data_IF_401688238504
#
_entry.id   IF_401688238504
#
_cell.length_a   1.000
_cell.length_b   1.000
_cell.length_c   1.000
_cell.angle_alpha   90.00
_cell.angle_beta   90.00
_cell.angle_gamma   90.00
#
_symmetry.space_group_name_H-M   'P 1'
#
loop_
_entity.id
_entity.type
_entity.pdbx_description
1 polymer ?
#
# COMPACT_ATOMS: atom_id res chain seq x y z
N UNK A 1 -4.62 -54.33 26.51
CA UNK A 1 -4.30 -52.61 26.63
C UNK A 1 -3.56 -52.92 25.94
N UNK A 2 -3.08 -52.10 24.13
CA UNK A 2 -1.92 -51.89 23.47
C UNK A 2 -1.99 -50.24 23.49
N UNK A 3 -0.97 -49.60 23.48
CA UNK A 3 -0.67 -48.60 23.82
C UNK A 3 0.10 -48.69 22.36
N UNK A 4 -0.17 -47.72 21.28
CA UNK A 4 -0.28 -47.21 19.70
C UNK A 4 0.25 -45.64 19.91
N UNK A 5 1.56 -45.40 20.24
CA UNK A 5 2.21 -44.42 20.11
C UNK A 5 1.67 -44.08 18.22
N UNK A 6 1.15 -43.02 18.34
CA UNK A 6 1.16 -42.12 17.05
C UNK A 6 2.47 -41.26 17.17
N UNK A 7 3.75 -41.51 16.11
CA UNK A 7 4.76 -40.38 15.98
C UNK A 7 4.14 -39.78 14.48
N UNK A 8 3.55 -38.36 14.99
CA UNK A 8 3.31 -37.52 14.14
C UNK A 8 4.94 -36.81 13.59
N UNK A 9 4.94 -36.97 12.47
CA UNK A 9 5.71 -36.48 11.12
C UNK A 9 5.60 -35.38 11.19
N UNK A 10 6.14 -34.26 11.40
CA UNK A 10 6.37 -33.17 11.10
C UNK A 10 6.57 -33.19 9.30
N UNK A 11 5.71 -32.74 8.29
CA UNK A 11 6.17 -32.76 7.29
C UNK A 11 6.80 -31.43 7.02
N UNK A 12 7.71 -30.78 7.12
CA UNK A 12 8.11 -29.55 6.81
C UNK A 12 8.39 -29.37 5.54
N UNK A 13 7.48 -28.28 4.84
CA UNK A 13 7.37 -28.17 3.52
C UNK A 13 8.43 -26.90 3.46
N UNK A 14 9.93 -27.96 3.01
CA UNK A 14 10.95 -27.03 2.56
C UNK A 14 10.39 -26.24 1.43
N UNK A 15 10.28 -25.55 1.16
CA UNK A 15 10.04 -24.33 -0.08
C UNK A 15 10.94 -24.45 -0.34
N UNK A 16 11.49 -24.57 -2.17
CA UNK A 16 12.63 -24.39 -1.99
C UNK A 16 13.22 -23.15 -2.15
N UNK A 17 14.64 -22.75 -1.92
CA UNK A 17 15.47 -21.80 -1.82
C UNK A 17 15.49 -21.25 -3.51
N UNK A 18 15.06 -20.80 -3.84
CA UNK A 18 15.45 -20.39 -5.21
C UNK A 18 16.96 -19.19 -4.78
N UNK A 19 17.85 -19.75 -5.72
CA UNK A 19 19.04 -18.75 -6.26
C UNK A 19 18.51 -17.58 -5.93
N UNK A 20 18.91 -16.40 -5.54
CA UNK A 20 18.72 -14.87 -5.68
C UNK A 20 19.78 -14.46 -5.50
N UNK A 21 20.37 -13.07 -6.37
CA UNK A 21 21.24 -11.90 -6.35
C UNK A 21 20.98 -11.50 -5.52
N UNK A 22 22.03 -11.37 -4.47
CA UNK A 22 22.08 -10.41 -3.24
C UNK A 22 22.59 -8.89 -3.51
N UNK A 23 21.95 -7.76 -3.50
CA UNK A 23 22.55 -6.40 -3.21
C UNK A 23 22.80 -6.17 -1.79
N UNK A 24 24.26 -5.75 -1.38
CA UNK A 24 24.21 -5.95 -0.04
C UNK A 24 24.92 -4.66 0.08
N UNK A 25 25.24 -3.93 -0.82
CA UNK A 25 25.71 -2.49 -0.47
C UNK A 25 25.02 -1.48 -1.81
N UNK A 26 25.30 -0.19 -1.61
CA UNK A 26 25.03 0.71 -2.65
C UNK A 26 25.12 0.74 -3.68
N UNK A 27 24.00 0.75 -5.00
CA UNK A 27 24.34 0.78 -6.16
C UNK A 27 23.25 2.13 -6.72
N UNK A 28 23.97 2.82 -7.33
CA UNK A 28 23.80 4.08 -8.35
C UNK A 28 23.13 4.03 -9.13
N UNK A 29 23.15 1.93 -10.22
CA UNK A 29 22.80 1.86 -11.74
C UNK A 29 21.42 1.64 -11.24
N UNK A 30 20.29 1.40 -12.47
CA UNK A 30 19.26 0.68 -12.05
C UNK A 30 19.53 -0.77 -12.12
N UNK A 31 18.63 -1.95 -11.47
CA UNK A 31 18.94 -3.01 -11.86
C UNK A 31 17.80 -4.10 -12.45
N UNK A 32 17.70 -5.22 -13.05
CA UNK A 32 16.43 -5.32 -13.81
C UNK A 32 16.64 -7.49 -13.43
N UNK A 33 15.44 -7.47 -12.93
CA UNK A 33 15.52 -9.14 -12.83
C UNK A 33 16.21 -10.34 -14.34
N UNK A 34 16.24 -9.12 -15.29
CA UNK A 34 16.78 -10.05 -15.97
C UNK A 34 18.28 -10.45 -16.48
N UNK A 35 18.88 -9.87 -16.14
CA UNK A 35 20.33 -9.31 -16.03
C UNK A 35 21.05 -9.38 -14.93
N UNK A 36 20.63 -9.47 -13.58
CA UNK A 36 20.92 -9.26 -12.08
C UNK A 36 21.99 -9.85 -12.05
N UNK A 37 22.04 -11.18 -12.52
CA UNK A 37 23.17 -12.25 -12.12
C UNK A 37 24.01 -12.35 -13.22
N UNK A 38 25.13 -11.11 -12.93
CA UNK A 38 26.15 -10.81 -14.64
C UNK A 38 25.25 -11.40 -15.86
N UNK A 39 24.72 -10.51 -16.00
CA UNK A 39 23.56 -11.29 -17.35
C UNK A 39 22.68 -11.72 -17.69
N UNK A 40 22.53 -12.90 -16.55
CA UNK A 40 21.49 -14.11 -17.01
C UNK A 40 20.42 -13.34 -15.75
N UNK A 41 19.54 -14.09 -16.02
CA UNK A 41 18.45 -13.59 -15.32
C UNK A 41 18.05 -14.33 -13.84
N UNK A 42 17.31 -14.05 -12.50
CA UNK A 42 17.88 -14.07 -11.56
C UNK A 42 16.37 -13.26 -10.28
N UNK A 43 16.28 -13.84 -9.45
CA UNK A 43 15.62 -13.01 -8.49
C UNK A 43 16.78 -12.13 -7.78
N UNK A 44 15.58 -10.75 -6.71
CA UNK A 44 16.66 -9.44 -6.70
C UNK A 44 16.42 -9.56 -5.34
N UNK A 45 17.96 -9.69 -4.33
CA UNK A 45 17.42 -9.28 -2.77
C UNK A 45 18.26 -8.10 -2.34
N UNK A 46 17.35 -6.96 -2.07
CA UNK A 46 17.95 -5.53 -1.23
C UNK A 46 18.21 -6.21 -0.03
N UNK A 47 19.28 -6.36 0.63
CA UNK A 47 19.73 -6.38 2.24
C UNK A 47 19.02 -5.41 2.76
N UNK A 48 19.03 -5.45 4.15
CA UNK A 48 18.82 -3.96 5.28
C UNK A 48 20.22 -3.45 4.61
N UNK A 49 21.55 -3.97 4.52
CA UNK A 49 22.86 -2.79 4.03
C UNK A 49 22.53 -2.78 2.55
N UNK A 50 21.84 -2.80 2.00
CA UNK A 50 21.91 -2.63 0.51
C UNK A 50 21.15 -1.82 0.31
N UNK A 51 21.59 -0.64 -1.13
CA UNK A 51 20.12 -0.11 -1.55
C UNK A 51 20.67 0.43 -3.22
N UNK A 52 19.55 0.63 -3.96
CA UNK A 52 19.64 1.47 -4.82
C UNK A 52 19.02 2.61 -5.20
N UNK A 53 20.03 3.30 -5.49
CA UNK A 53 19.92 4.90 -5.41
C UNK A 53 20.38 5.61 -6.61
N UNK A 54 19.50 5.30 -8.09
CA UNK A 54 19.86 6.11 -9.18
C UNK A 54 19.34 7.69 -9.20
N UNK A 55 19.64 8.43 -9.87
CA UNK A 55 19.44 9.58 -10.51
C UNK A 55 17.85 10.04 -10.49
N UNK A 56 17.24 8.51 -11.36
CA UNK A 56 15.93 9.27 -12.12
C UNK A 56 15.26 7.76 -12.48
N UNK A 57 14.62 7.70 -13.26
CA UNK A 57 14.19 6.39 -13.97
C UNK A 57 13.35 5.88 -13.32
N UNK A 58 13.76 4.12 -13.34
CA UNK A 58 13.31 3.17 -12.78
C UNK A 58 14.67 2.58 -12.10
N UNK A 59 14.23 2.42 -10.46
CA UNK A 59 15.37 1.79 -9.99
C UNK A 59 15.65 0.41 -9.85
N UNK A 60 14.80 -0.36 -10.14
CA UNK A 60 14.19 -1.76 -9.89
C UNK A 60 13.31 -1.93 -10.31
N UNK A 61 13.70 -2.71 -11.76
CA UNK A 61 12.73 -3.33 -12.94
C UNK A 61 12.77 -4.76 -12.46
N UNK A 62 10.80 -5.41 -12.72
CA UNK A 62 10.49 -7.03 -12.91
C UNK A 62 10.86 -7.12 -14.45
N UNK A 63 11.20 -7.48 -15.31
CA UNK A 63 11.02 -7.99 -16.59
C UNK A 63 11.54 -9.13 -16.90
N UNK A 64 11.18 -10.18 -15.65
CA UNK A 64 11.19 -11.64 -16.31
C UNK A 64 10.31 -12.44 -15.03
N UNK A 65 10.05 -13.35 -14.69
CA UNK A 65 9.26 -14.18 -13.95
C UNK A 65 10.22 -14.25 -12.85
N UNK A 66 10.77 -13.82 -11.95
CA UNK A 66 11.70 -13.76 -11.09
C UNK A 66 11.28 -12.99 -9.95
N UNK A 67 11.44 -13.15 -8.08
CA UNK A 67 10.81 -12.26 -7.38
C UNK A 67 11.49 -10.69 -6.99
N UNK A 68 11.19 -9.80 -6.66
CA UNK A 68 11.99 -9.00 -6.24
C UNK A 68 11.85 -8.48 -4.64
N UNK A 69 12.53 -8.96 -3.75
CA UNK A 69 12.68 -8.77 -2.32
C UNK A 69 13.53 -7.54 -1.76
N UNK A 70 12.91 -6.67 -1.34
CA UNK A 70 13.30 -5.58 -0.59
C UNK A 70 13.77 -5.05 1.02
N UNK A 71 14.47 -5.20 1.83
CA UNK A 71 14.89 -5.52 3.19
C UNK A 71 16.05 -3.78 3.51
N UNK A 72 16.42 -3.49 2.78
CA UNK A 72 17.16 -2.29 1.96
C UNK A 72 16.00 -1.02 1.97
N UNK A 73 17.15 0.01 1.03
CA UNK A 73 16.88 1.10 0.63
C UNK A 73 16.51 1.18 -0.98
N UNK A 74 15.06 1.26 -1.42
CA UNK A 74 15.42 2.22 -2.39
C UNK A 74 15.35 3.44 -2.58
N UNK A 75 15.85 4.41 -3.21
CA UNK A 75 15.82 5.57 -3.21
C UNK A 75 15.51 6.06 -4.69
N UNK A 76 14.87 7.56 -5.31
CA UNK A 76 14.94 8.13 -6.00
C UNK A 76 14.75 9.49 -5.66
N UNK A 77 15.71 10.49 -5.81
CA UNK A 77 15.45 11.84 -5.26
C UNK A 77 15.00 12.96 -6.52
N UNK A 78 14.01 14.17 -6.37
CA UNK A 78 14.21 14.49 -7.29
C UNK A 78 14.15 14.43 -8.82
N UNK A 79 12.99 14.21 -9.10
CA UNK A 79 13.28 13.07 -10.47
C UNK A 79 11.90 12.95 -10.74
N UNK A 80 11.41 13.63 -12.01
CA UNK A 80 10.01 13.16 -12.40
C UNK A 80 9.67 11.93 -12.79
N UNK A 81 8.92 11.34 -12.92
CA UNK A 81 8.38 10.37 -13.30
C UNK A 81 9.20 8.82 -13.12
N UNK A 82 9.98 8.88 -12.04
CA UNK A 82 10.56 8.31 -11.23
C UNK A 82 9.74 7.00 -11.13
N UNK A 83 10.53 5.61 -10.50
CA UNK A 83 9.74 4.65 -9.89
C UNK A 83 10.49 4.09 -9.25
N UNK A 84 10.25 3.07 -7.82
CA UNK A 84 10.95 2.81 -7.41
C UNK A 84 11.37 1.40 -7.71
N UNK A 85 10.26 0.71 -7.96
CA UNK A 85 9.75 -0.73 -8.36
C UNK A 85 9.06 -1.01 -9.68
N UNK A 86 9.67 -0.96 -10.63
CA UNK A 86 8.30 -1.73 -12.04
C UNK A 86 8.29 -2.82 -12.12
N UNK A 87 7.07 -3.48 -11.99
CA UNK A 87 6.73 -4.96 -12.87
C UNK A 87 6.45 -4.66 -14.43
N UNK A 88 7.14 -4.94 -15.47
CA UNK A 88 6.62 -4.97 -16.57
C UNK A 88 5.33 -6.06 -16.71
N UNK A 89 4.67 -5.31 -17.55
CA UNK A 89 3.46 -6.47 -17.83
C UNK A 89 3.60 -8.07 -18.44
N UNK A 90 3.22 -8.46 -18.10
CA UNK A 90 2.99 -9.93 -18.31
C UNK A 90 4.43 -10.75 -17.20
N UNK A 91 4.79 -10.18 -16.52
CA UNK A 91 5.99 -10.45 -15.28
C UNK A 91 5.08 -11.27 -14.37
N UNK A 92 6.21 -11.67 -13.61
CA UNK A 92 5.55 -12.13 -12.28
C UNK A 92 6.95 -12.30 -11.24
N UNK A 93 6.56 -13.32 -10.13
CA UNK A 93 7.38 -13.68 -9.14
C UNK A 93 7.06 -13.46 -7.58
N UNK A 94 6.58 -11.70 -7.70
CA UNK A 94 5.84 -11.60 -6.60
C UNK A 94 7.06 -9.93 -5.86
N UNK A 95 6.53 -9.40 -5.30
CA UNK A 95 7.41 -8.15 -4.53
C UNK A 95 6.78 -8.33 -3.14
N UNK A 96 8.09 -8.00 -2.68
CA UNK A 96 7.93 -7.98 -0.80
C UNK A 96 8.76 -6.60 -0.70
N UNK A 97 8.53 -5.82 0.32
CA UNK A 97 8.70 -4.59 0.41
C UNK A 97 8.69 -4.46 2.29
N UNK A 98 9.61 -5.00 2.53
CA UNK A 98 10.08 -4.69 4.43
C UNK A 98 11.25 -3.88 4.58
N UNK A 99 11.98 -2.78 3.72
CA UNK A 99 12.59 -1.75 3.96
C UNK A 99 11.89 -0.73 3.69
N UNK A 100 12.80 0.20 2.89
CA UNK A 100 12.30 1.41 2.08
C UNK A 100 12.49 1.49 1.01
N UNK A 101 11.09 2.04 0.27
CA UNK A 101 11.04 3.08 -1.02
C UNK A 101 10.79 4.53 -0.93
N UNK A 102 11.52 5.21 -1.13
CA UNK A 102 11.28 7.00 -1.19
C UNK A 102 11.82 7.54 -2.80
N UNK A 103 10.59 7.67 -3.20
CA UNK A 103 10.59 8.67 -4.21
C UNK A 103 10.40 10.30 -3.95
N UNK A 104 10.92 10.97 -3.61
CA UNK A 104 10.64 12.41 -3.19
C UNK A 104 11.26 13.52 -3.66
N UNK A 105 11.14 14.36 -3.56
CA UNK A 105 11.87 16.05 -4.16
C UNK A 105 12.31 16.62 -3.29
N UNK A 106 13.11 18.13 -3.78
CA UNK A 106 13.88 18.68 -2.59
C UNK A 106 13.06 19.75 -2.28
N UNK A 107 11.64 20.00 -2.77
CA UNK A 107 11.02 21.41 -2.57
C UNK A 107 10.68 21.31 -1.31
N UNK A 108 10.53 22.38 -0.79
CA UNK A 108 9.97 22.97 0.98
C UNK A 108 9.48 23.91 0.47
N UNK A 109 7.80 24.07 1.10
CA UNK A 109 6.92 24.58 0.97
C UNK A 109 7.46 25.88 2.04
N UNK A 110 7.16 27.48 1.94
CA UNK A 110 7.61 28.14 2.55
C UNK A 110 6.76 29.55 3.35
N UNK A 111 6.49 29.87 4.53
CA UNK A 111 5.42 31.06 5.13
C UNK A 111 6.25 32.69 4.07
N UNK A 112 5.36 32.91 3.13
CA UNK A 112 5.81 33.94 2.65
C UNK A 112 5.08 34.92 3.20
N UNK A 113 3.98 35.31 4.05
CA UNK A 113 2.99 36.14 4.20
C UNK A 113 4.06 36.84 5.71
N UNK A 114 4.30 35.22 6.54
CA UNK A 114 4.07 35.66 7.88
C UNK A 114 3.01 35.18 8.62
N UNK A 115 2.10 34.65 8.32
CA UNK A 115 1.24 34.79 9.12
C UNK A 115 0.84 33.22 10.20
N UNK A 116 2.11 32.33 9.62
CA UNK A 116 2.40 31.56 10.28
C UNK A 116 1.83 29.46 9.90
N UNK A 117 1.74 29.54 8.70
CA UNK A 117 1.45 28.43 8.28
C UNK A 117 2.65 28.58 6.95
N UNK A 118 2.15 27.45 6.10
CA UNK A 118 3.67 27.51 4.85
C UNK A 118 2.49 27.51 3.70
N UNK A 119 2.85 28.09 2.93
CA UNK A 119 2.23 28.52 1.54
C UNK A 119 2.73 27.70 0.30
N UNK A 120 1.62 27.94 -0.78
CA UNK A 120 2.13 27.06 -2.19
C UNK A 120 1.57 25.78 -2.22
N UNK A 121 2.31 24.87 -3.17
CA UNK A 121 2.03 23.92 -3.50
C UNK A 121 2.06 22.53 -2.75
N UNK A 122 1.65 21.71 -2.50
CA UNK A 122 2.50 21.10 -1.38
C UNK A 122 3.61 19.99 -2.41
N UNK A 123 3.76 19.52 -3.75
CA UNK A 123 4.92 19.46 -4.09
C UNK A 123 5.18 20.12 -5.53
N UNK A 124 6.11 19.88 -5.92
CA UNK A 124 6.43 20.50 -7.15
C UNK A 124 6.60 19.42 -8.64
N UNK A 125 7.72 18.52 -8.06
CA UNK A 125 7.80 17.47 -8.91
C UNK A 125 5.94 16.27 -9.11
N UNK A 126 6.28 15.64 -10.50
CA UNK A 126 5.26 14.53 -10.94
C UNK A 126 5.59 13.56 -10.92
N UNK A 127 4.06 12.80 -11.19
CA UNK A 127 4.50 11.38 -11.93
C UNK A 127 4.85 10.18 -11.40
N UNK A 128 5.60 10.33 -9.95
CA UNK A 128 6.43 9.40 -9.06
C UNK A 128 5.37 8.03 -9.28
N UNK A 129 6.30 7.01 -8.45
CA UNK A 129 5.65 5.59 -7.92
C UNK A 129 6.49 4.80 -6.84
N UNK A 130 6.02 4.24 -5.72
CA UNK A 130 7.02 3.68 -5.20
C UNK A 130 6.86 2.45 -5.99
N UNK A 131 5.44 1.90 -5.95
CA UNK A 131 5.81 0.14 -6.95
C UNK A 131 4.52 0.02 -7.80
N UNK A 132 5.31 0.34 -9.28
CA UNK A 132 4.20 0.12 -9.86
C UNK A 132 4.26 -1.15 -10.73
N UNK A 133 2.54 -1.68 -11.36
CA UNK A 133 2.80 -3.06 -12.34
C UNK A 133 2.40 -2.15 -13.79
N UNK A 134 2.86 -1.72 -14.76
CA UNK A 134 2.45 -1.92 -15.93
C UNK A 134 1.39 -2.16 -16.64
N UNK A 135 1.20 -3.41 -16.46
CA UNK A 135 -0.17 -4.23 -16.26
C UNK A 135 -0.55 -5.69 -15.67
N UNK A 136 -0.64 -6.50 -16.85
CA UNK A 136 -0.81 -7.57 -15.97
C UNK A 136 0.32 -8.18 -14.94
N UNK A 137 0.08 -8.83 -13.80
CA UNK A 137 1.37 -9.39 -12.94
C UNK A 137 0.96 -10.56 -11.67
N UNK A 138 1.93 -11.31 -11.86
CA UNK A 138 1.07 -12.74 -11.41
C UNK A 138 2.48 -12.57 -10.37
N UNK A 139 1.69 -13.37 -9.27
CA UNK A 139 2.58 -13.22 -7.18
C UNK A 139 1.95 -12.03 -6.70
N UNK A 140 1.89 -12.48 -5.57
CA UNK A 140 1.89 -11.45 -4.16
C UNK A 140 2.78 -10.42 -3.93
N UNK A 141 1.93 -9.25 -4.06
CA UNK A 141 2.75 -7.84 -3.46
C UNK A 141 2.14 -7.84 -1.90
N UNK A 142 3.08 -8.05 -1.40
CA UNK A 142 3.14 -7.13 0.32
C UNK A 142 4.33 -6.32 0.76
N UNK A 143 3.44 -5.11 1.28
CA UNK A 143 4.41 -4.04 2.03
C UNK A 143 4.31 -4.23 3.47
N UNK A 144 6.00 -4.14 4.41
CA UNK A 144 5.36 -4.63 5.34
C UNK A 144 6.40 -3.16 6.13
N UNK A 145 7.36 -2.92 4.99
CA UNK A 145 8.13 -1.70 5.25
C UNK A 145 7.47 0.11 5.03
N UNK A 146 8.11 0.80 4.37
CA UNK A 146 8.02 2.16 4.56
C UNK A 146 7.71 2.53 2.77
N UNK A 147 7.07 3.13 2.19
CA UNK A 147 7.15 3.99 0.92
C UNK A 147 6.20 5.43 1.51
N UNK A 148 7.71 6.28 0.58
CA UNK A 148 7.32 7.38 0.57
C UNK A 148 7.45 8.32 -0.59
N UNK A 149 6.47 8.78 -1.05
CA UNK A 149 6.42 9.73 -2.26
C UNK A 149 6.18 10.99 -2.10
N UNK A 150 6.73 11.24 -2.98
CA UNK A 150 6.07 13.13 -2.83
C UNK A 150 6.49 13.62 -4.41
N UNK A 151 5.35 14.31 -5.21
CA UNK A 151 4.91 14.84 -6.10
C UNK A 151 3.41 14.59 -6.69
N UNK A 152 3.22 15.50 -7.08
CA UNK A 152 1.83 15.88 -7.91
C UNK A 152 1.46 14.12 -8.88
N UNK A 153 0.10 13.91 -9.15
CA UNK A 153 -0.12 12.94 -10.33
C UNK A 153 0.79 11.29 -9.42
N UNK A 154 0.58 11.59 -8.48
CA UNK A 154 1.91 10.16 -7.71
C UNK A 154 1.54 9.55 -7.03
N UNK A 155 1.50 8.08 -7.26
CA UNK A 155 1.03 6.83 -6.31
C UNK A 155 2.14 6.36 -5.72
N UNK A 156 1.93 6.02 -4.17
CA UNK A 156 2.84 4.96 -3.09
C UNK A 156 2.83 3.27 -3.73
N UNK A 157 1.87 2.71 -4.72
CA UNK A 157 1.15 2.07 -4.94
C UNK A 157 0.48 1.99 -6.24
N UNK A 158 1.07 1.40 -7.30
CA UNK A 158 -0.41 1.65 -8.46
C UNK A 158 0.08 0.14 -9.14
N UNK A 159 -0.90 -0.82 -9.22
CA UNK A 159 -1.39 -1.68 -10.01
C UNK A 159 -1.68 -1.17 -11.34
N UNK A 160 -1.21 -0.82 -12.54
CA UNK A 160 -1.82 -0.67 -14.00
C UNK A 160 -2.88 -1.70 -14.87
N UNK A 161 -2.87 -2.97 -13.78
CA UNK A 161 -3.46 -4.28 -14.70
C UNK A 161 -3.68 -4.88 -13.80
N UNK A 162 -4.39 -6.03 -13.68
CA UNK A 162 -4.93 -7.05 -13.01
C UNK A 162 -3.71 -7.65 -12.52
N UNK A 163 -3.79 -8.36 -11.20
CA UNK A 163 -3.28 -8.85 -10.58
C UNK A 163 -3.41 -10.24 -9.98
N UNK A 164 -2.62 -11.53 -10.65
CA UNK A 164 -2.87 -12.85 -10.45
C UNK A 164 -2.08 -13.15 -8.59
N UNK A 165 -2.63 -12.68 -7.69
CA UNK A 165 -2.20 -12.99 -6.48
C UNK A 165 -2.82 -12.27 -5.21
N UNK A 166 -2.24 -12.36 -3.91
CA UNK A 166 -3.03 -11.43 -3.08
C UNK A 166 -2.42 -10.18 -2.68
N UNK A 167 -2.83 -8.58 -2.68
CA UNK A 167 -2.34 -7.95 -2.10
C UNK A 167 -2.27 -7.48 -1.03
N UNK A 168 -1.01 -7.22 0.06
CA UNK A 168 -1.09 -7.00 1.47
C UNK A 168 -0.22 -5.40 1.62
N UNK A 169 -1.24 -4.65 2.99
CA UNK A 169 -0.09 -3.72 3.28
C UNK A 169 -0.21 -3.82 4.77
N UNK A 170 0.82 -3.60 5.25
CA UNK A 170 1.03 -3.76 6.60
C UNK A 170 2.02 -2.54 7.32
N UNK A 171 2.58 -2.36 6.50
CA UNK A 171 3.99 -0.92 6.93
C UNK A 171 2.82 0.25 6.22
N UNK A 172 3.75 1.36 6.33
CA UNK A 172 3.30 2.59 6.38
C UNK A 172 3.93 3.11 4.47
N UNK A 173 2.76 3.96 4.08
CA UNK A 173 3.08 3.94 2.60
C UNK A 173 2.00 5.57 3.29
N UNK A 174 2.96 6.71 2.61
CA UNK A 174 3.11 7.89 2.79
C UNK A 174 2.71 8.83 1.41
N UNK A 175 1.76 9.48 0.78
CA UNK A 175 1.88 10.17 -0.49
C UNK A 175 1.54 11.68 -0.27
N UNK A 176 2.37 12.53 -0.79
CA UNK A 176 2.14 13.87 -0.76
C UNK A 176 2.42 14.71 -1.59
N UNK A 177 1.27 15.40 -2.38
CA UNK A 177 0.79 16.29 -3.56
C UNK A 177 -0.52 16.09 -3.84
N UNK A 178 -0.38 16.87 -5.30
CA UNK A 178 -2.01 17.12 -6.06
C UNK A 178 -2.29 15.79 -6.57
N UNK A 179 -3.35 15.34 -6.41
CA UNK A 179 -3.98 14.05 -7.28
C UNK A 179 -3.20 12.90 -6.67
N UNK A 180 -2.58 12.77 -5.90
CA UNK A 180 -2.35 11.80 -5.31
C UNK A 180 -2.71 10.23 -5.04
N UNK A 181 -2.45 9.41 -5.22
CA UNK A 181 -3.24 8.28 -4.35
C UNK A 181 -2.03 7.21 -3.71
N UNK A 182 -2.62 7.07 -2.32
CA UNK A 182 -1.69 6.29 -1.48
C UNK A 182 -1.23 4.40 -1.69
N UNK A 183 -2.53 3.70 -2.71
CA UNK A 183 -2.69 2.49 -3.25
C UNK A 183 -3.71 2.60 -4.18
N UNK A 184 -3.56 2.62 -5.48
CA UNK A 184 -4.19 2.39 -6.72
C UNK A 184 -4.32 1.04 -7.08
N UNK A 185 -5.10 0.31 -7.55
CA UNK A 185 -5.22 -1.25 -8.50
C UNK A 185 -6.29 -1.51 -9.28
N UNK A 186 -6.00 -2.32 -9.88
CA UNK A 186 -6.91 -3.00 -11.07
C UNK A 186 -7.27 -4.48 -10.67
N UNK A 187 -8.17 -5.09 -11.28
CA UNK A 187 -8.56 -6.50 -10.99
C UNK A 187 -7.72 -7.08 -9.94
N UNK A 188 -7.88 -7.81 -8.52
CA UNK A 188 -7.53 -8.52 -7.88
C UNK A 188 -7.96 -9.98 -7.56
N UNK A 189 -7.15 -11.14 -8.18
CA UNK A 189 -7.24 -12.73 -7.98
C UNK A 189 -7.62 -12.87 -6.68
N UNK A 190 -6.70 -12.53 -5.65
CA UNK A 190 -6.52 -13.10 -4.35
C UNK A 190 -7.60 -12.25 -3.29
N UNK A 191 -7.32 -12.31 -1.99
CA UNK A 191 -7.41 -11.64 -0.95
C UNK A 191 -6.66 -10.03 -0.35
N UNK A 192 -7.19 -8.71 -0.59
CA UNK A 192 -6.75 -7.60 -0.29
C UNK A 192 -6.48 -7.57 1.23
N UNK A 193 -5.33 -6.78 1.96
CA UNK A 193 -5.01 -6.81 3.40
C UNK A 193 -4.51 -4.97 3.64
N UNK A 194 -5.32 -4.38 4.16
CA UNK A 194 -5.34 -3.12 4.05
C UNK A 194 -4.86 -2.69 5.74
N UNK A 195 -3.77 -3.05 6.30
CA UNK A 195 -3.46 -3.22 7.66
C UNK A 195 -2.43 -1.75 7.43
N UNK A 196 -1.72 -1.87 8.72
CA UNK A 196 -0.51 -0.57 8.71
C UNK A 196 -0.88 0.67 8.32
N UNK A 197 -0.59 1.75 8.22
CA UNK A 197 -0.81 3.37 7.38
C UNK A 197 -0.61 3.67 6.16
N UNK A 198 -1.65 4.15 5.42
CA UNK A 198 -1.54 4.71 4.48
C UNK A 198 -2.11 6.23 4.66
N UNK A 199 -1.28 7.32 3.91
CA UNK A 199 -1.70 8.75 4.08
C UNK A 199 -1.72 9.33 2.82
N UNK A 200 -2.65 10.03 2.60
CA UNK A 200 -2.49 10.76 1.03
C UNK A 200 -2.56 12.23 1.46
N UNK A 201 -1.68 12.64 1.04
CA UNK A 201 -1.96 14.47 1.41
C UNK A 201 -2.07 15.25 0.19
N UNK A 202 -2.81 16.14 -0.14
CA UNK A 202 -3.26 17.40 -0.66
C UNK A 202 -4.42 17.33 -1.73
N UNK A 203 -4.43 18.54 -2.74
CA UNK A 203 -6.23 18.35 -3.23
C UNK A 203 -6.43 17.12 -4.15
N UNK A 204 -7.08 16.15 -4.08
CA UNK A 204 -7.73 15.48 -4.91
C UNK A 204 -7.18 14.16 -4.31
N UNK A 205 -6.26 14.37 -2.68
CA UNK A 205 -5.52 13.24 -2.31
C UNK A 205 -6.82 12.09 -2.11
N UNK A 206 -6.60 10.74 -2.45
CA UNK A 206 -7.08 9.28 -1.80
C UNK A 206 -6.34 8.43 -1.24
N UNK A 207 -6.50 7.82 -0.13
CA UNK A 207 -5.42 6.95 0.47
C UNK A 207 -5.35 5.70 -0.48
N UNK A 208 -6.51 4.99 -0.37
CA UNK A 208 -6.71 3.61 -1.16
C UNK A 208 -7.62 3.83 -2.09
N UNK A 209 -7.45 3.65 -3.39
CA UNK A 209 -8.66 3.45 -4.30
C UNK A 209 -8.25 2.03 -5.33
N UNK A 210 -9.50 1.17 -5.15
CA UNK A 210 -9.83 -0.06 -5.59
C UNK A 210 -10.47 0.06 -6.76
N UNK A 211 -9.76 0.06 -8.03
CA UNK A 211 -10.75 -0.03 -9.43
C UNK A 211 -11.10 -0.70 -9.93
N UNK A 212 -10.58 -2.04 -9.40
CA UNK A 212 -10.80 -3.38 -10.44
C UNK A 212 -11.96 -4.37 -9.27
N UNK A 213 -11.96 -5.52 -9.69
CA UNK A 213 -13.12 -6.48 -9.00
C UNK A 213 -12.03 -7.26 -8.23
N UNK A 214 -11.85 -7.28 -6.80
CA UNK A 214 -11.38 -8.54 -5.84
C UNK A 214 -12.28 -10.00 -5.85
N UNK A 215 -11.94 -10.92 -6.28
CA UNK A 215 -12.20 -12.42 -6.10
C UNK A 215 -12.20 -12.53 -4.66
N UNK A 216 -11.44 -12.11 -3.92
CA UNK A 216 -11.00 -12.74 -2.65
C UNK A 216 -12.13 -11.50 -1.48
N UNK A 217 -11.65 -11.44 -0.41
CA UNK A 217 -11.78 -10.49 0.70
C UNK A 217 -11.40 -9.27 0.42
N UNK A 218 -11.90 -8.32 1.09
CA UNK A 218 -11.27 -6.98 1.34
C UNK A 218 -11.55 -7.11 2.86
N UNK A 219 -9.98 -7.19 3.77
CA UNK A 219 -9.49 -6.70 5.04
C UNK A 219 -9.38 -5.65 5.39
N UNK A 220 -10.15 -4.44 5.90
CA UNK A 220 -9.53 -3.56 6.46
C UNK A 220 -8.95 -3.28 7.83
N UNK A 221 -7.40 -3.30 8.00
CA UNK A 221 -7.29 -3.19 9.67
C UNK A 221 -6.11 -2.80 9.81
N UNK A 222 -5.90 -1.45 9.04
CA UNK A 222 -5.00 0.08 9.65
C UNK A 222 -5.73 0.72 9.33
N UNK A 223 -4.74 1.97 9.45
CA UNK A 223 -5.20 3.44 9.34
C UNK A 223 -5.14 3.91 7.68
N UNK A 224 -5.98 3.71 7.86
CA UNK A 224 -6.09 5.16 6.29
C UNK A 224 -6.52 6.16 6.24
N UNK A 225 -6.15 7.15 5.57
CA UNK A 225 -6.06 8.84 5.75
C UNK A 225 -6.35 9.30 4.57
N UNK A 226 -6.91 10.32 4.09
CA UNK A 226 -6.84 11.47 3.33
C UNK A 226 -7.23 12.85 3.65
N UNK A 227 -6.60 13.80 3.14
CA UNK A 227 -6.89 15.24 3.60
C UNK A 227 -6.09 16.07 2.22
N UNK A 228 -7.19 17.24 2.04
CA UNK A 228 -6.40 18.48 1.04
C UNK A 228 -5.56 19.45 2.50
N UNK A 229 -6.51 19.30 3.35
CA UNK A 229 -5.83 20.32 4.03
C UNK A 229 -4.17 19.95 4.45
N UNK A 230 -3.42 21.17 4.76
CA UNK A 230 -2.17 21.14 5.58
C UNK A 230 -2.61 20.34 7.20
N UNK A 231 -3.32 21.25 7.51
CA UNK A 231 -3.42 20.92 9.08
C UNK A 231 -5.14 20.18 9.30
N UNK A 232 -5.30 19.47 10.24
CA UNK A 232 -6.75 18.49 10.30
C UNK A 232 -6.71 18.87 11.68
N UNK A 233 -6.31 19.95 12.17
CA UNK A 233 -6.89 20.49 13.51
C UNK A 233 -7.12 22.22 13.02
N UNK A 234 -8.41 22.21 13.63
CA UNK A 234 -9.01 24.03 13.15
C UNK A 234 -8.14 24.97 13.83
N UNK A 235 -7.64 25.97 13.34
CA UNK A 235 -6.56 26.95 13.70
C UNK A 235 -7.77 27.62 14.68
N UNK A 236 -6.93 28.44 15.40
CA UNK A 236 -7.30 29.22 16.36
C UNK A 236 -7.73 30.79 15.84
N UNK A 237 -7.49 30.97 15.11
CA UNK A 237 -8.01 31.88 13.86
C UNK A 237 -7.98 32.10 12.92
N UNK A 238 -8.86 31.46 11.87
CA UNK A 238 -9.20 31.03 10.45
C UNK A 238 -9.28 32.36 9.86
N UNK A 239 -8.52 33.64 9.72
CA UNK A 239 -8.45 34.63 9.37
C UNK A 239 -7.32 34.83 8.95
N UNK A 240 -6.26 33.72 8.99
CA UNK A 240 -5.05 33.79 8.51
C UNK A 240 -4.96 32.64 7.22
N UNK A 241 -5.66 31.56 7.43
CA UNK A 241 -6.22 30.78 6.59
C UNK A 241 -6.36 31.61 5.24
N UNK A 242 -5.42 30.85 3.76
CA UNK A 242 -5.20 31.45 2.52
C UNK A 242 -5.72 30.24 1.77
N UNK A 243 -5.69 30.42 0.65
CA UNK A 243 -6.73 29.06 -0.56
C UNK A 243 -6.07 28.22 -0.45
N UNK A 244 -5.04 27.99 0.00
CA UNK A 244 -4.25 26.57 -0.37
C UNK A 244 -4.12 25.81 0.98
N UNK A 245 -4.92 26.40 2.28
CA UNK A 245 -4.72 25.96 3.16
C UNK A 245 -6.16 24.92 3.21
N UNK A 246 -7.15 25.83 2.22
CA UNK A 246 -8.97 25.31 2.23
C UNK A 246 -9.13 23.91 1.48
N UNK A 247 -7.68 23.33 0.87
CA UNK A 247 -7.72 22.76 -0.37
C UNK A 247 -8.44 21.46 0.13
N UNK A 248 -9.03 20.43 -0.81
CA UNK A 248 -9.84 19.59 -0.60
C UNK A 248 -9.52 18.16 -1.02
N UNK A 249 -9.24 17.14 0.08
CA UNK A 249 -9.03 15.95 -0.31
C UNK A 249 -10.28 14.74 -0.82
N UNK A 250 -9.86 13.79 -1.09
CA UNK A 250 -10.54 12.94 -1.50
C UNK A 250 -11.23 11.94 -0.57
N UNK A 251 -11.98 10.56 -0.99
CA UNK A 251 -11.97 9.81 0.08
C UNK A 251 -10.87 8.51 0.36
N UNK A 252 -10.87 9.03 1.73
CA UNK A 252 -9.85 7.62 2.68
C UNK A 252 -9.70 6.58 1.57
N UNK A 253 -11.38 5.71 1.11
CA UNK A 253 -11.50 4.50 0.83
C UNK A 253 -12.00 4.31 -0.23
N UNK A 254 -12.08 4.54 -1.62
CA UNK A 254 -12.91 4.02 -3.16
C UNK A 254 -12.62 2.33 -2.94
N UNK A 255 -14.04 1.80 -3.04
CA UNK A 255 -13.82 0.60 -3.67
C UNK A 255 -15.14 0.62 -5.16
N UNK A 256 -13.95 0.46 -6.51
CA UNK A 256 -15.38 0.71 -7.14
C UNK A 256 -15.77 -0.22 -8.18
N UNK A 257 -14.86 -1.15 -7.57
CA UNK A 257 -14.84 -2.86 -8.29
C UNK A 257 -16.04 -3.77 -7.42
N UNK A 258 -16.30 -5.14 -8.00
CA UNK A 258 -16.98 -5.94 -6.96
C UNK A 258 -15.64 -6.66 -6.47
N UNK A 259 -16.24 -6.74 -4.36
CA UNK A 259 -15.67 -7.98 -4.03
C UNK A 259 -16.38 -8.97 -3.46
N UNK A 260 -16.29 -10.04 -3.93
CA UNK A 260 -16.85 -11.11 -4.18
C UNK A 260 -16.61 -12.28 -2.87
N UNK A 261 -15.42 -12.21 -1.87
CA UNK A 261 -15.69 -12.35 -0.30
C UNK A 261 -15.83 -10.88 0.68
N UNK A 262 -16.49 -10.22 0.25
CA UNK A 262 -17.02 -9.29 0.95
C UNK A 262 -15.62 -8.18 1.91
N UNK A 263 -16.50 -8.02 2.66
CA UNK A 263 -15.37 -6.54 2.93
C UNK A 263 -15.97 -5.81 4.52
N UNK A 264 -14.39 -6.67 4.66
CA UNK A 264 -15.01 -6.35 6.57
C UNK A 264 -13.45 -4.76 7.15
N UNK A 265 -14.55 -4.21 7.96
CA UNK A 265 -13.20 -2.99 8.81
C UNK A 265 -13.26 -3.96 10.07
N UNK A 266 -12.29 -4.55 9.89
CA UNK A 266 -11.83 -5.19 11.65
C UNK A 266 -11.25 -4.52 12.19
N UNK A 267 -11.26 -4.82 13.61
CA UNK A 267 -10.65 -4.95 15.01
C UNK A 267 -9.97 -6.46 15.16
N UNK A 268 -8.61 -6.49 16.12
CA UNK A 268 -8.62 -7.19 17.00
C UNK A 268 -9.61 -8.49 17.38
N UNK A 269 -9.52 -9.68 17.61
CA UNK A 269 -10.52 -10.55 17.88
C UNK A 269 -10.69 -10.37 19.45
N UNK A 270 -11.21 -10.59 20.49
CA UNK A 270 -11.17 -10.22 21.54
C UNK A 270 -10.51 -11.44 22.48
N UNK A 271 -9.49 -11.54 23.31
CA UNK A 271 -8.78 -12.35 24.15
C UNK A 271 -9.77 -13.83 24.87
N UNK A 272 -9.94 -14.43 24.29
CA UNK A 272 -10.71 -15.00 24.57
C UNK A 272 -10.05 -16.63 25.25
N UNK A 273 -9.22 -16.91 25.22
CA UNK A 273 -7.88 -17.82 25.86
C UNK A 273 -6.77 -17.62 26.20
N UNK A 274 -6.47 -17.31 26.99
CA UNK A 274 -4.57 -17.13 27.43
C UNK A 274 -3.88 -18.08 26.72
N UNK A 275 -4.11 -19.41 26.17
CA UNK A 275 -3.35 -19.78 25.27
C UNK A 275 -3.71 -19.95 23.77
N UNK A 276 -4.24 -19.17 23.66
CA UNK A 276 -4.75 -19.38 21.93
C UNK A 276 -4.31 -17.49 21.61
N UNK A 277 -3.21 -17.80 20.41
CA UNK A 277 -2.73 -15.77 20.14
C UNK A 277 -3.18 -15.40 19.22
N UNK A 278 -4.21 -16.21 18.17
CA UNK A 278 -4.82 -16.33 17.25
C UNK A 278 -6.07 -17.00 17.19
N UNK A 279 -7.50 -16.17 17.92
CA UNK A 279 -8.23 -16.94 18.24
C UNK A 279 -9.30 -16.70 17.15
N UNK A 280 -8.89 -16.14 15.86
CA UNK A 280 -9.95 -16.33 14.75
C UNK A 280 -9.04 -16.66 13.63
N UNK A 281 -7.80 -17.41 14.19
CA UNK A 281 -7.22 -18.54 13.19
C UNK A 281 -6.91 -18.11 11.64
N UNK A 282 -6.77 -16.48 12.14
CA UNK A 282 -6.42 -16.08 10.53
C UNK A 282 -4.69 -16.40 9.95
N UNK A 283 -3.97 -16.55 10.85
CA UNK A 283 -2.85 -16.63 10.79
C UNK A 283 -1.43 -15.77 11.30
N UNK A 284 -2.21 -14.95 12.28
CA UNK A 284 -1.93 -13.75 12.71
C UNK A 284 -1.94 -13.70 14.14
N UNK A 285 -1.02 -13.22 14.76
CA UNK A 285 -1.10 -13.33 15.91
C UNK A 285 -1.88 -11.91 16.65
N UNK A 286 -3.14 -11.89 17.37
CA UNK A 286 -4.19 -11.02 17.68
C UNK A 286 -3.41 -10.12 18.10
N UNK A 287 -2.00 -10.24 18.97
CA UNK A 287 -1.72 -8.89 19.58
C UNK A 287 -0.87 -7.84 18.28
N UNK A 288 -0.86 -8.52 17.29
CA UNK A 288 -0.35 -7.92 15.70
C UNK A 288 -1.11 -7.35 15.16
N UNK A 289 -2.11 -7.68 15.34
CA UNK A 289 -3.08 -6.97 14.27
C UNK A 289 -3.61 -5.59 14.73
N UNK A 290 -3.88 -4.68 13.81
CA UNK A 290 -4.47 -3.59 14.20
C UNK A 290 -5.99 -3.31 14.23
N UNK A 291 -6.74 -1.61 14.32
CA UNK A 291 -8.00 -1.70 14.43
C UNK A 291 -7.97 -1.01 12.79
N UNK A 292 -8.98 -1.34 12.33
CA UNK A 292 -9.61 -0.33 10.94
C UNK A 292 -10.03 1.52 11.83
N UNK A 293 -9.48 1.95 11.14
CA UNK A 293 -9.56 3.70 11.35
C UNK A 293 -9.23 3.93 10.18
N UNK A 294 -10.37 4.59 9.29
CA UNK A 294 -10.90 5.53 8.20
C UNK A 294 -10.99 6.71 8.19
N UNK A 295 -9.95 7.73 7.37
CA UNK A 295 -10.60 9.26 8.13
C UNK A 295 -10.48 10.11 6.71
N UNK A 296 -11.55 10.81 6.31
CA UNK A 296 -11.02 11.85 5.47
C UNK A 296 -11.37 13.42 6.32
N UNK A 297 -10.31 13.78 5.68
CA UNK A 297 -10.71 15.32 6.28
C UNK A 297 -10.99 15.92 4.87
N UNK A 298 -12.23 16.86 5.32
CA UNK A 298 -12.42 17.50 4.12
C UNK A 298 -13.87 17.11 3.55
N UNK A 299 -14.54 17.78 2.52
CA UNK A 299 -16.30 17.37 1.98
C UNK A 299 -16.20 15.97 1.68
N UNK A 300 -15.22 15.29 1.55
CA UNK A 300 -15.25 13.84 0.75
C UNK A 300 -15.52 12.94 1.78
N UNK A 301 -16.51 11.69 1.48
CA UNK A 301 -17.21 10.84 2.15
C UNK A 301 -15.23 10.08 3.05
N UNK A 302 -15.45 9.16 3.71
CA UNK A 302 -14.67 8.82 4.08
C UNK A 302 -14.55 7.08 3.10
N UNK A 303 -15.31 6.86 3.16
CA UNK A 303 -15.25 5.35 2.59
C UNK A 303 -16.39 5.64 1.48
N UNK A 304 -16.23 5.09 0.17
CA UNK A 304 -17.23 5.23 -0.81
C UNK A 304 -17.13 3.78 -1.28
N UNK A 305 -17.99 3.51 -1.50
CA UNK A 305 -18.49 2.06 -2.34
C UNK A 305 -19.44 2.16 -3.32
N UNK A 306 -18.95 2.25 -4.69
CA UNK A 306 -19.88 2.30 -6.02
C UNK A 306 -19.02 2.91 -6.89
N UNK A 307 -19.68 2.71 -8.14
CA UNK A 307 -18.95 3.20 -9.51
C UNK A 307 -19.94 4.18 -10.09
N UNK A 308 -19.30 5.24 -10.76
CA UNK A 308 -20.51 6.08 -11.65
C UNK A 308 -20.74 5.15 -12.83
N UNK A 309 -19.87 4.39 -13.15
CA UNK A 309 -20.22 3.50 -14.18
C UNK A 309 -20.18 2.72 -14.23
N UNK A 310 -20.75 1.62 -13.51
CA UNK A 310 -21.32 0.26 -12.88
C UNK A 310 -21.53 -0.03 -11.64
N UNK A 311 -22.58 -0.99 -11.39
CA UNK A 311 -22.82 -1.49 -10.48
C UNK A 311 -21.84 -2.40 -9.60
N UNK A 312 -21.79 -2.07 -8.21
CA UNK A 312 -21.14 -2.85 -7.20
C UNK A 312 -21.71 -3.89 -6.43
N UNK A 313 -21.03 -5.08 -7.14
CA UNK A 313 -21.70 -5.94 -6.11
C UNK A 313 -20.46 -6.47 -4.86
N UNK A 314 -21.40 -6.94 -3.74
CA UNK A 314 -20.41 -7.56 -2.33
C UNK A 314 -20.78 -8.86 -2.08
N UNK A 315 -20.30 -9.68 -2.48
CA UNK A 315 -20.55 -10.94 -1.78
C UNK A 315 -20.31 -11.21 -0.06
N UNK A 316 -20.61 -12.05 0.25
CA UNK A 316 -20.85 -12.68 1.92
C UNK A 316 -19.51 -12.58 2.29
N UNK A 317 -19.14 -12.24 3.54
CA UNK A 317 -18.15 -12.13 4.09
C UNK A 317 -17.67 -13.34 4.99
N UNK A 318 -17.01 -14.48 4.43
CA UNK A 318 -16.47 -15.82 4.54
C UNK A 318 -16.25 -16.10 6.25
N UNK A 319 -16.72 -16.96 6.81
CA UNK A 319 -16.42 -17.35 8.12
C UNK A 319 -17.42 -16.16 9.21
N UNK A 320 -18.13 -15.29 9.10
CA UNK A 320 -18.88 -14.56 9.49
C UNK A 320 -20.26 -15.19 10.51
N UNK A 321 -21.00 -16.22 9.64
CA UNK A 321 -21.76 -16.53 10.05
C UNK A 321 -23.28 -15.85 9.57
N UNK A 322 -23.36 -14.38 9.67
CA UNK A 322 -23.96 -13.78 9.04
C UNK A 322 -24.18 -13.39 7.52
N UNK A 323 -23.70 -13.69 7.29
CA UNK A 323 -23.99 -13.89 5.44
C UNK A 323 -23.95 -12.68 4.80
N UNK A 324 -23.65 -11.64 5.67
CA UNK A 324 -23.38 -9.94 5.32
C UNK A 324 -22.32 -9.79 4.35
N UNK A 325 -22.46 -9.03 3.30
CA UNK A 325 -21.20 -9.16 2.79
C UNK A 325 -20.34 -7.39 2.63
N UNK A 326 -20.85 -7.03 4.09
CA UNK A 326 -20.27 -5.57 4.26
C UNK A 326 -19.86 -5.47 6.41
N UNK A 327 -19.20 -6.18 6.76
CA UNK A 327 -19.25 -5.85 8.28
C UNK A 327 -18.35 -4.50 8.60
N UNK A 328 -18.69 -4.05 9.38
CA UNK A 328 -17.90 -2.62 10.26
C UNK A 328 -17.22 -2.45 11.67
N UNK A 329 -16.69 -3.26 11.98
CA UNK A 329 -16.03 -3.50 13.61
C UNK A 329 -15.63 -2.16 14.06
N UNK A 330 -14.51 -2.11 13.08
CA UNK A 330 -13.65 -0.53 13.50
C UNK A 330 -14.02 0.64 12.77
N UNK A 331 -13.03 1.92 12.93
CA UNK A 331 -14.01 3.53 12.80
C UNK A 331 -13.92 3.13 11.36
N UNK A 332 -15.10 4.30 10.99
CA UNK A 332 -15.07 4.93 9.58
C UNK A 332 -15.77 6.68 10.28
N UNK A 333 -15.00 8.13 10.07
CA UNK A 333 -15.28 8.74 10.19
C UNK A 333 -14.52 9.84 8.88
N UNK A 334 -15.79 11.13 8.87
CA UNK A 334 -15.86 12.34 8.03
C UNK A 334 -15.13 13.28 8.87
N UNK A 335 -14.61 14.29 8.41
CA UNK A 335 -14.73 15.50 9.55
C UNK A 335 -14.08 16.73 8.62
N UNK A 336 -14.95 17.84 8.69
CA UNK A 336 -14.85 18.96 7.80
C UNK A 336 -14.08 19.92 7.96
N UNK A 337 -13.04 19.84 9.25
CA UNK A 337 -12.55 20.74 10.27
C UNK A 337 -12.36 22.34 9.89
#
# INVERSE_FOLDING_TARGET
>A
MRRILLASTCLMAVVPAHAQTTIETKRTDTVRTSTVKAGAPDAIRITTAGSVTPAGGTAVTIDSVHAVTNEGTVQITNADNATGILAVAGTGGGITNSGKIIVDETYEATDVDKDGDLDGPFAAGSGRTGIRTAGAYSGAITNTGAITVEGNESAGIWLGGPLSGAFKTEGTIAVTGTNVVGVRTGDITGNVRLAGTVAAIGQGAVAVRLDGAITGALVVQGSLGATGYRTTTAPADPSKLDADDLLQGGSALVVAGNVSGGIVFAVPPKDASTTDNDEDKDGIDDSKEGSASVTAYGAAPAVQIGSATNAVAIGAVAGSGTNFGLIVDGGIGGSGV
#
